data_IF_944468410802
#
_entry.id   IF_944468410802
#
_cell.length_a   1.000
_cell.length_b   1.000
_cell.length_c   1.000
_cell.angle_alpha   90.00
_cell.angle_beta   90.00
_cell.angle_gamma   90.00
#
_symmetry.space_group_name_H-M   'P 1'
#
loop_
_entity.id
_entity.type
_entity.pdbx_description
1 polymer ?
#
# COMPACT_ATOMS: atom_id res chain seq x y z
N UNK A 1 -28.34 -4.72 1.68
CA UNK A 1 -28.24 -3.70 1.29
C UNK A 1 -27.27 -2.53 2.45
N UNK A 2 -26.85 -1.88 1.92
CA UNK A 2 -25.90 -0.53 2.69
C UNK A 2 -27.13 0.25 3.19
N UNK A 3 -27.33 0.35 4.34
CA UNK A 3 -27.97 1.14 4.98
C UNK A 3 -27.10 2.49 5.22
N UNK A 4 -27.26 3.63 4.10
CA UNK A 4 -26.13 4.73 4.05
C UNK A 4 -26.45 5.98 4.90
N UNK A 5 -28.11 5.84 4.99
CA UNK A 5 -29.07 7.40 5.39
C UNK A 5 -28.66 8.54 4.25
N UNK A 6 -28.08 9.49 4.88
CA UNK A 6 -27.84 10.47 3.95
C UNK A 6 -26.41 10.46 3.81
N UNK A 7 -25.74 11.31 2.23
CA UNK A 7 -24.33 11.28 2.08
C UNK A 7 -23.96 12.60 1.93
N UNK A 8 -22.79 12.93 2.51
CA UNK A 8 -22.46 14.05 2.61
C UNK A 8 -20.87 13.91 2.08
N UNK A 9 -21.02 15.23 0.30
CA UNK A 9 -20.00 15.36 -0.15
C UNK A 9 -18.94 16.71 0.67
N UNK A 10 -18.06 16.22 0.26
CA UNK A 10 -17.41 17.32 0.87
C UNK A 10 -15.78 17.21 -0.59
N UNK A 11 -15.89 18.48 -1.41
CA UNK A 11 -14.74 18.94 -1.98
C UNK A 11 -13.84 20.05 -1.85
N UNK A 12 -12.89 19.62 -1.34
CA UNK A 12 -11.18 20.05 -0.49
C UNK A 12 -10.96 20.52 -1.83
N UNK A 13 -10.21 21.55 -2.58
CA UNK A 13 -9.57 22.12 -3.38
C UNK A 13 -8.28 22.36 -2.51
N UNK A 14 -6.88 22.38 -2.68
CA UNK A 14 -6.02 22.71 -1.88
C UNK A 14 -4.62 23.56 -2.97
N UNK A 15 -4.16 24.58 -2.30
CA UNK A 15 -3.22 25.06 -3.04
C UNK A 15 -1.95 25.17 -2.09
N UNK A 16 -1.02 24.84 -3.14
CA UNK A 16 0.78 24.69 -2.00
C UNK A 16 1.70 25.36 -2.96
N UNK A 17 1.98 26.54 -2.28
CA UNK A 17 3.73 27.29 -2.59
C UNK A 17 4.72 26.20 -2.47
N UNK A 18 5.76 25.99 -2.87
CA UNK A 18 6.98 25.31 -2.36
C UNK A 18 8.00 25.98 -2.80
N UNK A 19 9.10 26.44 -2.04
CA UNK A 19 10.16 27.65 -2.79
C UNK A 19 11.43 26.85 -1.81
N UNK A 20 12.57 26.34 -2.58
CA UNK A 20 13.63 25.69 -1.65
C UNK A 20 14.78 25.80 -3.16
N UNK A 21 15.80 27.63 -2.65
CA UNK A 21 16.83 27.54 -2.81
C UNK A 21 17.69 26.84 -3.62
N UNK A 22 18.08 27.18 -4.45
CA UNK A 22 19.61 26.44 -4.99
C UNK A 22 20.53 26.48 -4.17
N UNK A 23 21.13 25.15 -3.55
CA UNK A 23 22.27 24.69 -2.76
C UNK A 23 23.27 24.00 -3.69
N UNK A 24 24.72 24.33 -3.15
CA UNK A 24 25.94 23.68 -3.79
C UNK A 24 26.09 22.57 -2.82
N UNK A 25 25.91 21.22 -3.51
CA UNK A 25 26.27 20.08 -3.23
C UNK A 25 27.78 19.22 -3.89
N UNK A 26 28.81 20.07 -4.10
CA UNK A 26 30.33 19.19 -4.48
C UNK A 26 31.04 19.09 -3.04
N UNK A 27 30.64 19.58 -2.39
CA UNK A 27 31.50 18.77 -0.90
C UNK A 27 30.68 17.70 -0.03
N UNK A 28 29.50 17.56 -0.50
CA UNK A 28 28.84 16.62 0.11
C UNK A 28 28.80 14.92 -0.78
N UNK A 29 28.85 14.18 -0.26
CA UNK A 29 29.01 12.57 -0.91
C UNK A 29 27.44 12.05 -1.32
N UNK A 30 27.48 11.45 -1.83
CA UNK A 30 26.01 11.00 -2.24
C UNK A 30 26.02 9.65 -1.28
N UNK A 31 25.62 9.71 -0.59
CA UNK A 31 25.38 8.49 0.21
C UNK A 31 23.61 8.00 0.66
N UNK A 32 22.78 9.19 0.57
CA UNK A 32 21.44 8.38 0.88
C UNK A 32 20.54 10.11 0.10
N UNK A 33 19.37 9.39 -0.61
CA UNK A 33 18.76 10.48 -1.38
C UNK A 33 18.23 12.14 -0.73
N UNK A 34 18.38 12.13 0.70
CA UNK A 34 18.59 13.58 1.53
C UNK A 34 20.37 14.29 1.07
N UNK A 35 21.09 13.92 1.03
CA UNK A 35 21.96 14.52 0.61
C UNK A 35 22.03 15.32 -0.94
N UNK A 36 21.10 15.19 -1.21
CA UNK A 36 21.00 16.21 -2.78
C UNK A 36 19.36 16.39 -2.63
N UNK A 37 18.40 18.01 -1.92
CA UNK A 37 17.43 18.49 -2.05
C UNK A 37 17.49 19.28 -3.57
N UNK A 38 17.10 19.12 -4.23
CA UNK A 38 16.65 19.60 -5.64
C UNK A 38 16.14 20.93 -5.53
N UNK A 39 16.68 21.75 -6.12
CA UNK A 39 16.13 23.16 -6.16
C UNK A 39 14.26 23.18 -6.92
N UNK A 40 14.09 23.93 -5.83
CA UNK A 40 12.10 23.60 -6.07
C UNK A 40 11.46 25.49 -6.18
N UNK A 41 10.72 25.60 -7.35
CA UNK A 41 9.98 26.94 -6.98
C UNK A 41 8.84 26.81 -7.89
N UNK A 42 7.89 26.07 -7.34
CA UNK A 42 6.31 25.35 -7.79
C UNK A 42 5.32 25.16 -7.32
N UNK A 43 4.61 25.24 -7.66
CA UNK A 43 2.79 25.65 -7.19
C UNK A 43 2.26 23.74 -7.18
N UNK A 44 1.94 22.86 -6.48
CA UNK A 44 1.67 22.02 -5.84
C UNK A 44 -0.36 22.87 -5.90
N UNK A 45 -1.10 21.75 -6.99
CA UNK A 45 -2.70 21.81 -6.91
C UNK A 45 -3.34 20.40 -6.44
N UNK A 46 -4.19 20.24 -6.06
CA UNK A 46 -4.63 19.19 -5.60
C UNK A 46 -6.53 19.38 -5.23
N UNK A 47 -7.09 18.40 -5.77
CA UNK A 47 -8.47 18.45 -5.67
C UNK A 47 -8.71 16.85 -4.70
N UNK A 48 -9.13 17.05 -3.55
CA UNK A 48 -9.86 16.23 -2.90
C UNK A 48 -10.94 15.93 -2.40
N UNK A 49 -11.27 14.41 -2.56
CA UNK A 49 -13.39 14.83 -2.56
C UNK A 49 -13.23 13.50 -1.18
N UNK A 50 -14.12 13.73 -0.60
CA UNK A 50 -14.36 12.85 0.62
C UNK A 50 -16.11 12.67 0.47
N UNK A 51 -16.26 11.18 0.30
CA UNK A 51 -17.91 11.00 0.59
C UNK A 51 -18.01 9.72 1.93
N UNK A 52 -18.92 10.71 2.66
CA UNK A 52 -19.32 9.92 4.32
C UNK A 52 -21.19 9.75 3.69
N UNK A 53 -21.51 8.61 4.71
CA UNK A 53 -22.82 7.92 4.96
C UNK A 53 -22.62 8.29 5.96
N UNK A 54 -24.11 9.06 6.13
CA UNK A 54 -24.66 9.45 7.83
C UNK A 54 -25.88 8.77 8.01
N UNK A 55 -25.98 7.66 9.12
CA UNK A 55 -26.89 6.91 9.59
C UNK A 55 -27.10 7.39 11.22
N UNK A 56 -28.08 8.11 11.44
CA UNK A 56 -28.28 8.81 12.77
C UNK A 56 -27.05 9.72 13.23
N UNK A 57 -26.54 9.14 14.55
CA UNK A 57 -25.14 9.78 14.94
C UNK A 57 -23.84 9.18 14.11
N UNK A 58 -23.69 8.43 13.31
CA UNK A 58 -22.83 7.45 13.00
C UNK A 58 -22.34 7.92 11.39
N UNK A 59 -21.23 8.74 11.62
CA UNK A 59 -20.70 8.44 10.05
C UNK A 59 -19.86 7.74 9.81
N UNK A 60 -19.82 7.42 8.31
CA UNK A 60 -18.72 6.05 7.67
C UNK A 60 -18.52 6.71 6.38
N UNK A 61 -17.18 6.60 6.39
CA UNK A 61 -16.20 7.34 4.80
C UNK A 61 -17.13 6.15 4.20
N UNK A 62 -16.95 6.83 3.03
CA UNK A 62 -17.49 5.53 1.52
C UNK A 62 -16.26 5.63 0.52
N UNK A 63 -15.78 6.94 0.17
CA UNK A 63 -14.46 7.12 -0.20
C UNK A 63 -13.90 8.32 0.10
N UNK A 64 -12.46 7.81 -0.53
CA UNK A 64 -11.82 9.35 -0.37
C UNK A 64 -10.92 9.28 -1.89
N UNK A 65 -11.11 10.40 -2.46
CA UNK A 65 -10.25 10.62 -3.74
C UNK A 65 -9.10 11.66 -3.57
N UNK A 66 -8.33 11.66 -3.84
CA UNK A 66 -7.23 12.72 -4.25
C UNK A 66 -6.34 12.66 -5.50
N UNK A 67 -6.22 13.99 -5.67
CA UNK A 67 -5.63 13.99 -7.33
C UNK A 67 -4.95 15.43 -6.50
N UNK A 68 -3.69 15.39 -7.58
CA UNK A 68 -2.81 16.41 -7.56
C UNK A 68 -1.45 16.76 -8.91
N UNK A 69 -1.45 17.54 -8.87
CA UNK A 69 -0.21 18.24 -9.62
C UNK A 69 0.75 19.04 -8.98
N UNK A 70 2.05 19.40 -10.04
CA UNK A 70 2.83 20.59 -9.63
C UNK A 70 3.14 21.05 -11.11
N UNK A 71 3.24 22.37 -11.04
CA UNK A 71 3.66 23.42 -11.76
C UNK A 71 4.89 23.98 -11.26
N UNK A 72 5.92 23.52 -11.83
CA UNK A 72 7.22 24.89 -12.02
C UNK A 72 7.05 26.20 -12.47
N UNK A 73 7.57 27.07 -11.66
CA UNK A 73 7.53 28.61 -11.68
C UNK A 73 8.31 29.43 -12.92
N UNK A 74 9.75 28.06 -11.78
CA UNK A 74 11.38 28.30 -12.39
C UNK A 74 11.75 27.92 -13.91
N UNK A 75 10.61 27.10 -14.54
CA UNK A 75 10.80 26.08 -15.78
C UNK A 75 10.67 24.33 -15.34
N UNK A 76 11.10 23.71 -16.17
CA UNK A 76 11.89 22.29 -15.20
C UNK A 76 11.68 21.79 -14.18
N UNK A 77 11.03 20.84 -13.94
CA UNK A 77 11.06 19.85 -12.55
C UNK A 77 12.32 19.69 -12.82
N UNK A 78 13.26 19.46 -11.10
CA UNK A 78 13.71 18.69 -11.24
C UNK A 78 13.04 17.52 -10.54
N UNK A 79 13.68 15.85 -10.56
CA UNK A 79 13.31 15.25 -9.38
C UNK A 79 13.12 15.95 -8.15
N UNK A 80 11.95 15.08 -7.18
CA UNK A 80 11.83 15.59 -6.36
C UNK A 80 10.43 14.75 -5.19
N UNK A 81 11.12 14.47 -3.97
CA UNK A 81 9.86 14.10 -3.06
C UNK A 81 8.70 14.69 -2.96
N UNK A 82 8.67 15.71 -3.56
CA UNK A 82 7.03 16.44 -3.07
C UNK A 82 6.47 16.95 -4.40
N UNK A 83 6.53 15.66 -5.50
CA UNK A 83 5.63 15.92 -6.64
C UNK A 83 6.41 14.25 -7.35
N UNK A 84 5.09 14.01 -8.55
CA UNK A 84 5.86 12.16 -9.07
C UNK A 84 5.94 13.39 -10.55
N UNK A 85 7.30 12.62 -11.10
CA UNK A 85 7.72 12.70 -12.27
C UNK A 85 8.82 14.16 -12.40
N UNK A 86 9.15 14.70 -13.38
CA UNK A 86 10.78 15.61 -13.67
C UNK A 86 10.42 15.47 -15.33
N UNK A 87 11.36 17.10 -15.59
CA UNK A 87 11.33 16.91 -16.49
C UNK A 87 10.82 18.95 -17.15
N UNK A 88 9.47 19.13 -17.98
CA UNK A 88 9.22 20.15 -18.17
C UNK A 88 8.20 20.95 -16.66
N UNK A 89 7.71 21.73 -17.30
CA UNK A 89 6.62 22.84 -16.25
C UNK A 89 5.90 21.82 -15.71
N UNK A 90 5.22 20.85 -16.07
CA UNK A 90 4.19 19.77 -15.41
C UNK A 90 4.95 18.52 -14.48
N UNK A 91 4.47 18.17 -13.35
CA UNK A 91 4.93 17.19 -12.91
C UNK A 91 3.77 15.94 -13.27
N UNK A 92 4.20 14.59 -13.22
CA UNK A 92 3.01 13.44 -13.28
C UNK A 92 2.05 14.08 -12.65
N UNK A 93 0.69 13.40 -12.47
CA UNK A 93 -0.38 13.33 -12.46
C UNK A 93 -0.58 12.56 -11.10
N UNK A 94 -0.66 12.70 -10.28
CA UNK A 94 -0.62 11.25 -8.48
C UNK A 94 -2.02 12.03 -8.26
N UNK A 95 -2.43 10.52 -8.19
CA UNK A 95 -3.94 10.08 -7.87
C UNK A 95 -4.18 8.93 -6.94
N UNK A 96 -5.05 8.91 -5.95
CA UNK A 96 -5.57 8.01 -4.97
C UNK A 96 -6.64 7.95 -4.84
N UNK A 97 -6.95 6.76 -4.64
CA UNK A 97 -9.06 6.75 -4.55
C UNK A 97 -8.98 5.45 -3.48
N UNK A 98 -9.55 5.61 -2.84
CA UNK A 98 -9.98 4.84 -1.65
C UNK A 98 -11.53 4.43 -1.35
N UNK A 99 -12.13 3.29 -1.89
CA UNK A 99 -13.84 2.39 -1.56
C UNK A 99 -13.72 1.76 -0.23
N UNK A 100 -14.77 2.09 0.38
CA UNK A 100 -14.90 1.54 1.15
C UNK A 100 -16.37 0.93 1.26
N UNK A 101 -16.28 -0.33 0.46
CA UNK A 101 -17.67 -1.31 -0.20
C UNK A 101 -18.52 -1.03 0.85
N UNK A 102 -17.88 -2.61 2.25
CA UNK A 102 -17.87 -2.86 2.98
C UNK A 102 -17.51 -2.45 4.59
N UNK A 103 -18.02 -2.48 5.80
CA UNK A 103 -17.04 -2.33 6.84
C UNK A 103 -16.25 -3.27 6.91
N UNK A 104 -15.71 -4.24 6.38
CA UNK A 104 -14.64 -5.32 6.43
C UNK A 104 -14.12 -5.45 4.84
N UNK A 105 -14.70 -4.63 3.86
CA UNK A 105 -13.97 -4.43 2.03
C UNK A 105 -13.67 -2.79 2.11
N UNK A 106 -12.38 -3.18 1.29
CA UNK A 106 -11.85 -1.95 1.03
C UNK A 106 -11.26 -2.29 -0.34
N UNK A 107 -11.12 -1.16 -1.18
CA UNK A 107 -10.50 -1.04 -2.50
C UNK A 107 -10.15 0.05 -2.15
N UNK A 108 -8.56 0.03 -3.05
CA UNK A 108 -7.86 1.18 -3.57
C UNK A 108 -7.06 1.31 -4.02
N UNK A 109 -6.34 2.09 -4.88
CA UNK A 109 -6.23 2.26 -6.16
C UNK A 109 -5.51 3.30 -5.70
N UNK A 110 -4.07 3.11 -6.24
CA UNK A 110 -2.82 4.67 -6.49
C UNK A 110 -1.74 4.71 -8.18
N UNK A 111 -2.19 5.81 -8.62
CA UNK A 111 -2.10 5.86 -10.03
C UNK A 111 -0.97 7.23 -10.45
N UNK A 112 -0.06 7.08 -11.31
CA UNK A 112 0.88 8.15 -11.43
C UNK A 112 0.82 7.35 -12.51
N UNK A 113 0.52 9.22 -13.38
CA UNK A 113 -0.16 9.06 -15.08
C UNK A 113 1.81 10.74 -15.41
N UNK A 114 2.26 10.18 -16.29
CA UNK A 114 3.29 10.78 -17.08
C UNK A 114 2.55 11.45 -17.84
N UNK A 115 2.79 12.94 -17.72
CA UNK A 115 2.20 13.90 -18.51
C UNK A 115 2.76 14.32 -20.06
N UNK A 116 4.26 13.90 -20.30
CA UNK A 116 4.94 13.76 -20.93
C UNK A 116 4.90 12.85 -22.50
N UNK A 117 4.05 12.29 -22.41
CA UNK A 117 3.64 10.78 -23.61
C UNK A 117 3.94 9.67 -23.15
N UNK A 118 4.90 9.23 -21.80
CA UNK A 118 4.78 7.99 -21.26
C UNK A 118 3.44 7.25 -20.72
N UNK A 119 2.41 7.98 -20.30
CA UNK A 119 1.25 7.42 -20.16
C UNK A 119 1.67 7.18 -18.33
N UNK A 120 0.49 5.79 -17.94
CA UNK A 120 0.47 5.23 -16.61
C UNK A 120 2.02 4.60 -16.16
N UNK A 121 2.94 5.50 -15.48
CA UNK A 121 4.08 4.89 -15.02
C UNK A 121 3.95 4.22 -13.76
N UNK A 122 3.12 4.44 -12.53
CA UNK A 122 2.50 3.37 -11.24
C UNK A 122 1.29 3.13 -11.24
N UNK A 123 1.17 2.26 -11.07
CA UNK A 123 -0.16 1.65 -10.63
C UNK A 123 0.07 1.02 -9.43
N UNK A 124 -0.87 0.85 -8.08
CA UNK A 124 -1.40 0.18 -7.39
C UNK A 124 -2.25 -0.09 -7.04
N UNK A 125 -3.63 -1.55 -6.69
CA UNK A 125 -4.05 -1.81 -6.31
C UNK A 125 -4.42 -3.05 -5.17
N UNK A 126 -5.30 -2.59 -4.69
CA UNK A 126 -5.66 -2.81 -3.36
C UNK A 126 -6.88 -3.45 -2.61
N UNK A 127 -7.31 -4.88 -3.11
CA UNK A 127 -8.60 -5.21 -2.10
C UNK A 127 -8.23 -6.07 -1.10
N UNK A 128 -9.13 -5.32 0.31
CA UNK A 128 -8.80 -5.95 1.49
C UNK A 128 -10.38 -6.32 1.37
N UNK A 129 -10.56 -7.53 2.15
CA UNK A 129 -11.46 -7.90 3.08
C UNK A 129 -11.23 -8.39 4.45
N UNK A 130 -11.31 -8.20 5.71
CA UNK A 130 -10.60 -8.34 6.88
C UNK A 130 -11.75 -8.31 7.77
N UNK A 131 -12.29 -9.57 8.34
CA UNK A 131 -13.10 -9.47 9.56
C UNK A 131 -12.02 -10.52 10.71
N UNK A 132 -12.13 -9.07 11.76
CA UNK A 132 -11.01 -9.08 12.96
C UNK A 132 -11.04 -10.31 13.42
N UNK A 133 -9.62 -11.00 14.19
CA UNK A 133 -10.12 -12.09 14.47
C UNK A 133 -10.27 -14.07 13.92
N UNK A 134 -10.73 -13.47 12.74
CA UNK A 134 -11.20 -14.94 12.34
C UNK A 134 -10.42 -14.70 10.65
N UNK A 135 -10.61 -14.10 9.86
CA UNK A 135 -10.21 -14.18 8.68
C UNK A 135 -9.60 -12.91 8.04
N UNK A 136 -8.74 -12.84 6.90
CA UNK A 136 -8.44 -11.69 6.47
C UNK A 136 -8.00 -12.16 4.62
N UNK A 137 -8.45 -11.55 3.73
CA UNK A 137 -8.12 -11.55 2.51
C UNK A 137 -7.60 -9.91 1.51
N UNK A 138 -6.34 -10.63 1.39
CA UNK A 138 -5.64 -9.53 0.57
C UNK A 138 -5.36 -9.52 -1.31
N UNK A 139 -5.68 -8.53 -2.16
CA UNK A 139 -5.23 -8.89 -3.20
C UNK A 139 -4.47 -7.43 -3.88
N UNK A 140 -2.95 -7.46 -4.12
CA UNK A 140 -2.50 -6.39 -3.93
C UNK A 140 -1.79 -6.67 -5.51
N UNK A 141 -1.76 -5.47 -6.53
CA UNK A 141 -1.52 -5.49 -7.88
C UNK A 141 -0.81 -4.09 -7.67
N UNK A 142 0.70 -4.50 -8.30
CA UNK A 142 2.06 -3.53 -8.37
C UNK A 142 2.26 -3.62 -9.78
N UNK A 143 2.74 -2.28 -10.40
CA UNK A 143 2.68 -2.13 -11.70
C UNK A 143 3.72 -0.90 -11.80
N UNK A 144 5.13 -1.15 -12.25
CA UNK A 144 5.91 0.65 -12.20
C UNK A 144 6.80 0.07 -13.63
N UNK A 145 6.20 0.61 -14.82
CA UNK A 145 6.58 0.48 -15.99
C UNK A 145 8.18 0.54 -15.97
N UNK A 146 8.38 -1.13 -16.89
CA UNK A 146 9.54 -1.27 -17.09
C UNK A 146 10.50 -2.09 -16.02
N UNK A 147 9.95 -1.79 -14.38
CA UNK A 147 10.40 -2.52 -13.36
C UNK A 147 9.67 -3.57 -13.45
N UNK A 148 8.43 -3.78 -12.80
CA UNK A 148 7.47 -4.79 -12.31
C UNK A 148 6.29 -4.48 -12.68
N UNK A 149 5.45 -5.43 -12.95
CA UNK A 149 4.30 -6.01 -12.79
C UNK A 149 3.95 -7.21 -12.45
N UNK A 150 3.37 -7.01 -10.99
CA UNK A 150 3.05 -8.51 -9.86
C UNK A 150 1.91 -8.48 -9.50
N UNK A 151 0.86 -9.54 -9.24
CA UNK A 151 -0.04 -9.26 -8.41
C UNK A 151 0.20 -10.34 -7.25
N UNK A 152 -0.32 -10.14 -6.40
CA UNK A 152 0.54 -10.74 -4.97
C UNK A 152 -0.81 -10.86 -4.03
N UNK A 153 -1.27 -12.24 -3.69
CA UNK A 153 -2.36 -12.81 -2.86
C UNK A 153 -2.13 -13.47 -1.60
N UNK A 154 -2.80 -12.75 -0.16
CA UNK A 154 -2.65 -13.51 0.67
C UNK A 154 -3.70 -13.84 1.35
N UNK A 155 -4.01 -14.75 2.18
CA UNK A 155 -5.39 -15.27 2.42
C UNK A 155 -5.13 -15.74 3.82
N UNK A 156 -5.55 -15.34 4.88
CA UNK A 156 -5.32 -16.21 5.89
C UNK A 156 -6.31 -16.59 6.87
N UNK A 157 -6.96 -17.41 7.86
CA UNK A 157 -7.75 -17.18 8.78
C UNK A 157 -7.73 -18.63 10.10
N UNK A 158 -8.85 -18.19 11.29
CA UNK A 158 -8.73 -18.87 12.18
C UNK A 158 -10.05 -19.67 12.31
N UNK A 159 -9.98 -20.94 12.91
CA UNK A 159 -11.11 -21.45 13.54
C UNK A 159 -10.49 -22.30 14.16
N UNK A 160 -11.02 -21.54 15.85
CA UNK A 160 -10.71 -22.21 17.14
C UNK A 160 -9.20 -22.50 17.27
N UNK A 161 -8.07 -23.14 17.72
CA UNK A 161 -6.91 -23.55 17.51
C UNK A 161 -6.12 -23.41 16.74
N UNK A 162 -6.94 -23.72 15.41
CA UNK A 162 -5.93 -23.93 14.05
C UNK A 162 -6.26 -22.44 13.53
N UNK A 163 -5.38 -22.06 12.83
CA UNK A 163 -5.05 -21.24 11.68
C UNK A 163 -4.44 -21.09 10.30
N UNK A 164 -4.81 -20.83 9.50
CA UNK A 164 -3.56 -21.40 8.06
C UNK A 164 -3.76 -19.35 7.35
N UNK A 165 -2.40 -20.00 6.88
CA UNK A 165 -2.62 -18.91 5.43
C UNK A 165 -2.09 -19.44 4.45
N UNK A 166 -1.97 -18.33 2.96
CA UNK A 166 -1.63 -18.78 1.83
C UNK A 166 -0.94 -17.63 1.04
N UNK A 167 0.20 -17.50 0.74
CA UNK A 167 0.37 -16.73 -0.32
C UNK A 167 0.92 -16.73 -1.24
N UNK A 168 0.61 -16.39 -2.07
CA UNK A 168 1.34 -16.46 -3.36
C UNK A 168 1.53 -15.08 -4.30
N UNK A 169 2.63 -14.88 -5.01
CA UNK A 169 3.24 -13.38 -5.97
C UNK A 169 3.47 -14.46 -7.47
N UNK A 170 3.03 -13.71 -8.33
CA UNK A 170 3.03 -14.01 -9.67
C UNK A 170 3.59 -12.30 -10.02
N UNK A 171 4.62 -12.77 -11.00
CA UNK A 171 5.16 -11.53 -12.05
C UNK A 171 4.34 -11.76 -13.08
N UNK A 172 3.89 -10.73 -13.60
CA UNK A 172 2.97 -10.53 -15.56
C UNK A 172 4.03 -10.47 -16.36
N UNK A 173 5.26 -9.49 -15.89
CA UNK A 173 6.80 -8.88 -16.29
C UNK A 173 7.30 -10.07 -17.00
N UNK A 174 7.52 -11.14 -15.87
CA UNK A 174 8.46 -11.97 -16.06
C UNK A 174 7.74 -13.61 -16.11
N UNK A 175 6.55 -13.40 -16.47
CA UNK A 175 5.19 -15.03 -16.67
C UNK A 175 5.82 -15.87 -15.63
N UNK A 176 5.88 -15.56 -13.88
CA UNK A 176 6.16 -16.65 -13.93
C UNK A 176 5.82 -16.51 -12.38
N UNK A 177 5.45 -17.52 -11.02
CA UNK A 177 5.48 -17.48 -9.70
C UNK A 177 6.63 -16.95 -9.16
N UNK A 178 6.59 -15.85 -8.30
CA UNK A 178 8.04 -15.78 -7.42
C UNK A 178 7.98 -16.19 -6.17
N UNK A 179 7.16 -16.31 -5.37
CA UNK A 179 6.69 -17.12 -4.35
C UNK A 179 5.66 -17.38 -3.52
N UNK A 180 5.63 -18.76 -2.95
CA UNK A 180 4.25 -19.10 -2.24
C UNK A 180 4.91 -19.62 -1.48
N UNK A 181 4.09 -19.02 -0.19
CA UNK A 181 3.88 -19.90 1.20
C UNK A 181 2.12 -20.16 1.60
N UNK A 182 2.38 -21.54 2.55
CA UNK A 182 1.31 -22.71 3.06
C UNK A 182 2.10 -22.65 4.28
N UNK A 183 1.07 -22.05 5.11
CA UNK A 183 1.30 -21.93 6.55
C UNK A 183 0.16 -22.75 7.04
N UNK A 184 -0.14 -23.61 8.17
CA UNK A 184 -1.00 -23.86 9.04
C UNK A 184 -0.29 -24.02 10.83
N UNK A 185 -1.26 -23.32 11.56
CA UNK A 185 -0.80 -23.42 13.34
C UNK A 185 -2.02 -24.06 13.60
N UNK A 186 -1.46 -25.00 14.63
CA UNK A 186 -2.27 -25.65 15.61
C UNK A 186 -1.68 -25.30 16.84
N UNK A 187 -2.57 -23.97 17.76
CA UNK A 187 -1.95 -23.25 18.73
C UNK A 187 -3.70 -23.66 19.95
N UNK A 188 -3.25 -24.85 20.82
CA UNK A 188 -3.87 -24.68 21.77
C UNK A 188 -3.36 -23.70 22.85
N UNK A 189 -3.88 -23.69 24.34
CA UNK A 189 -4.03 -22.80 25.60
C UNK A 189 -2.43 -22.16 25.37
N UNK A 190 -1.14 -23.45 25.48
CA UNK A 190 -0.13 -22.87 26.22
C UNK A 190 1.38 -23.65 25.39
N UNK A 191 1.07 -23.67 23.82
CA UNK A 191 1.99 -24.37 23.25
C UNK A 191 1.36 -24.07 21.76
N UNK A 192 2.23 -24.17 20.47
CA UNK A 192 1.98 -24.10 19.22
C UNK A 192 2.53 -24.57 18.30
N UNK A 193 2.06 -25.59 17.62
CA UNK A 193 3.04 -26.13 16.46
C UNK A 193 2.81 -25.39 15.15
N UNK A 194 4.00 -25.12 14.51
CA UNK A 194 3.71 -23.78 12.88
C UNK A 194 4.18 -25.26 12.03
N UNK A 195 3.56 -25.63 10.80
CA UNK A 195 4.21 -26.15 10.03
C UNK A 195 4.08 -24.97 8.63
N UNK A 196 5.10 -24.65 7.75
CA UNK A 196 5.35 -24.09 6.99
C UNK A 196 5.87 -24.60 5.82
N UNK A 197 5.87 -24.30 4.69
CA UNK A 197 5.80 -24.90 3.55
C UNK A 197 6.13 -23.55 2.96
N UNK A 198 7.50 -22.70 2.23
CA UNK A 198 7.84 -21.93 1.40
C UNK A 198 8.93 -22.22 0.34
N UNK A 199 8.32 -21.36 -0.98
CA UNK A 199 9.17 -21.92 -2.36
C UNK A 199 9.20 -20.30 -2.94
N UNK A 200 10.32 -20.47 -3.40
CA UNK A 200 11.10 -18.90 -3.68
C UNK A 200 11.76 -19.32 -5.55
N UNK A 201 11.89 -18.62 -6.06
CA UNK A 201 12.49 -18.62 -7.49
C UNK A 201 13.25 -17.92 -7.90
N UNK A 202 14.23 -17.07 -6.95
CA UNK A 202 14.65 -15.80 -6.85
C UNK A 202 15.46 -15.77 -5.36
N UNK A 203 16.49 -16.87 -5.07
CA UNK A 203 16.94 -17.94 -5.44
C UNK A 203 15.50 -19.00 -5.62
N UNK A 204 16.20 -20.32 -6.59
CA UNK A 204 15.61 -21.18 -6.15
C UNK A 204 15.32 -21.91 -5.12
N UNK A 205 14.37 -22.23 -3.95
CA UNK A 205 14.41 -22.66 -3.02
C UNK A 205 13.36 -23.62 -2.58
N UNK A 206 13.00 -24.36 -1.78
CA UNK A 206 11.92 -24.98 -1.43
C UNK A 206 11.96 -25.51 0.27
N UNK A 207 11.94 -24.52 0.84
CA UNK A 207 11.78 -25.03 2.19
C UNK A 207 10.67 -25.20 3.02
N UNK A 208 10.73 -26.01 3.92
CA UNK A 208 9.70 -27.16 4.80
C UNK A 208 10.49 -26.66 6.38
N UNK A 209 9.44 -25.93 7.11
CA UNK A 209 10.26 -25.49 8.30
C UNK A 209 8.60 -26.39 9.26
N UNK A 210 9.39 -26.87 10.77
CA UNK A 210 8.19 -27.37 11.56
C UNK A 210 8.98 -26.64 12.59
N UNK A 211 8.19 -25.83 13.38
CA UNK A 211 8.33 -24.70 15.07
C UNK A 211 7.80 -25.12 16.10
N UNK A 212 8.12 -25.58 17.06
CA UNK A 212 7.18 -25.65 18.36
C UNK A 212 7.04 -24.22 19.44
N UNK A 213 6.17 -23.47 19.81
CA UNK A 213 6.63 -22.79 20.36
C UNK A 213 5.90 -23.11 21.94
N UNK A 214 6.33 -22.33 23.31
CA UNK A 214 5.61 -22.98 24.35
C UNK A 214 5.26 -21.34 24.36
N UNK A 215 3.94 -21.14 25.04
CA UNK A 215 2.99 -19.82 24.59
C UNK A 215 2.51 -19.69 26.07
N UNK A 216 2.67 -18.38 27.26
CA UNK A 216 2.22 -18.62 28.15
C UNK A 216 3.45 -18.58 29.55
N UNK A 217 4.74 -19.09 29.07
CA UNK A 217 5.38 -19.32 30.13
C UNK A 217 6.05 -17.81 30.77
N UNK A 218 6.26 -16.68 29.85
CA UNK A 218 5.78 -15.10 31.00
C UNK A 218 4.21 -14.37 30.66
N UNK A 219 3.87 -14.28 31.87
CA UNK A 219 2.98 -13.11 31.80
C UNK A 219 2.81 -12.11 31.29
N UNK A 220 3.22 -11.80 29.99
CA UNK A 220 3.49 -10.41 29.56
C UNK A 220 2.44 -10.37 29.09
N UNK A 221 0.99 -9.65 29.37
CA UNK A 221 0.44 -9.30 28.63
C UNK A 221 0.39 -8.75 27.23
N UNK A 222 0.10 -9.47 26.60
CA UNK A 222 0.40 -9.71 24.87
C UNK A 222 -0.29 -10.49 24.42
N UNK A 223 -1.45 -11.10 24.11
CA UNK A 223 -2.07 -11.94 23.46
C UNK A 223 -1.93 -11.38 21.84
N UNK A 224 -0.59 -11.38 21.69
CA UNK A 224 0.03 -11.10 20.54
C UNK A 224 -1.05 -11.80 18.81
N UNK A 225 -1.87 -11.07 18.04
CA UNK A 225 -2.57 -11.92 17.22
C UNK A 225 -1.70 -12.21 16.06
N UNK A 226 -0.45 -13.19 16.28
CA UNK A 226 0.58 -13.94 15.48
C UNK A 226 -0.22 -14.48 14.08
N UNK A 227 -1.55 -14.66 13.97
CA UNK A 227 -1.95 -14.89 13.20
C UNK A 227 -1.71 -13.55 11.94
N UNK A 228 -1.75 -12.44 12.30
CA UNK A 228 -1.78 -11.21 11.27
C UNK A 228 -0.97 -10.32 11.53
N UNK A 229 0.08 -10.42 12.42
CA UNK A 229 1.61 -9.52 12.37
C UNK A 229 2.18 -9.82 11.37
N UNK A 230 2.33 -8.48 10.48
CA UNK A 230 3.60 -8.18 10.38
C UNK A 230 3.39 -6.02 9.71
#
# INVERSE_FOLDING_TARGET
>A
MLNLGEVQSLVKPQVRYTFISATSYRDIPLIDPYDRINKTNAITYSLNHYLQGLTGQNARELSVLEISQTYGLSGDLEESDAYKGSGSRFSDIDSRLTLFLFRDLAYTNETVLNVHGKGLTTMRNILTHTIPGVYFASIDHSYTRDLNDQVYFDVGGKYRSLSGRYQIRYSFKDSEWIDTLYELVYQPKCWAVILSLTQTKRPRDTSIKISFDLVGLTSGSGSGDWAFRR
#
